data_IF_774201160481
#
_entry.id   IF_774201160481
#
_cell.length_a   1.000
_cell.length_b   1.000
_cell.length_c   1.000
_cell.angle_alpha   90.00
_cell.angle_beta   90.00
_cell.angle_gamma   90.00
#
_symmetry.space_group_name_H-M   'P 1'
#
loop_
_entity.id
_entity.type
_entity.pdbx_description
1 polymer ?
#
# COMPACT_ATOMS: atom_id res chain seq x y z
N UNK A 1 -37.75 -6.65 10.34
CA UNK A 1 -36.90 -5.68 10.65
C UNK A 1 -35.57 -6.31 11.39
N UNK A 2 -35.90 -7.40 12.24
CA UNK A 2 -35.08 -8.07 13.01
C UNK A 2 -33.84 -8.02 11.98
N UNK A 3 -34.12 -8.87 11.16
CA UNK A 3 -32.92 -9.36 10.28
C UNK A 3 -32.01 -8.72 9.37
N UNK A 4 -32.65 -7.25 9.43
CA UNK A 4 -32.12 -6.01 8.64
C UNK A 4 -31.02 -5.91 9.59
N UNK A 5 -31.49 -5.36 10.70
CA UNK A 5 -30.32 -5.04 11.93
C UNK A 5 -29.27 -6.09 12.13
N UNK A 6 -30.02 -7.70 11.78
CA UNK A 6 -28.60 -8.57 12.14
C UNK A 6 -27.81 -8.53 11.43
N UNK A 7 -27.81 -7.95 9.94
CA UNK A 7 -27.21 -7.88 8.96
C UNK A 7 -26.34 -6.50 8.78
N UNK A 8 -26.88 -5.31 8.98
CA UNK A 8 -26.23 -3.96 9.33
C UNK A 8 -25.53 -4.13 10.69
N UNK A 9 -25.33 -5.18 11.48
CA UNK A 9 -24.95 -5.06 12.51
C UNK A 9 -23.33 -6.17 12.52
N UNK A 10 -23.87 -7.42 11.68
CA UNK A 10 -23.34 -8.28 10.79
C UNK A 10 -21.56 -7.43 10.33
N UNK A 11 -22.23 -6.54 9.34
CA UNK A 11 -21.58 -5.61 8.21
C UNK A 11 -21.04 -4.85 9.21
N UNK A 12 -21.30 -4.13 10.02
CA UNK A 12 -20.35 -3.03 10.76
C UNK A 12 -19.32 -3.69 11.63
N UNK A 13 -19.35 -4.68 12.68
CA UNK A 13 -18.81 -5.56 12.53
C UNK A 13 -17.33 -5.91 11.89
N UNK A 14 -17.60 -6.67 10.50
CA UNK A 14 -17.02 -7.14 9.86
C UNK A 14 -15.98 -5.95 9.33
N UNK A 15 -16.45 -4.71 9.25
CA UNK A 15 -16.04 -3.32 9.36
C UNK A 15 -15.01 -3.00 10.25
N UNK A 16 -15.25 -3.31 11.42
CA UNK A 16 -14.41 -3.00 12.68
C UNK A 16 -13.36 -3.59 12.87
N UNK A 17 -13.46 -5.07 12.21
CA UNK A 17 -12.73 -6.15 12.05
C UNK A 17 -11.68 -5.42 11.40
N UNK A 18 -11.47 -5.60 9.85
CA UNK A 18 -10.70 -4.69 8.77
C UNK A 18 -10.23 -3.55 9.28
N UNK A 19 -10.97 -2.82 10.05
CA UNK A 19 -10.14 -1.41 10.23
C UNK A 19 -9.31 -1.55 11.62
N UNK A 20 -8.98 -2.56 12.71
CA UNK A 20 -8.47 -2.95 13.87
C UNK A 20 -7.07 -3.96 13.40
N UNK A 21 -7.38 -4.89 11.88
CA UNK A 21 -6.42 -5.52 11.55
C UNK A 21 -5.49 -4.55 10.96
N UNK A 22 -5.99 -3.11 10.00
CA UNK A 22 -5.11 -2.23 8.91
C UNK A 22 -4.39 -1.41 10.71
N UNK A 23 -4.64 -1.77 11.72
CA UNK A 23 -4.26 -1.03 12.74
C UNK A 23 -2.77 -1.76 13.19
N UNK A 24 -2.92 -2.56 13.19
CA UNK A 24 -1.73 -3.99 13.75
C UNK A 24 -0.89 -4.15 12.15
N UNK A 25 -1.42 -3.83 10.50
CA UNK A 25 -0.29 -4.09 9.70
C UNK A 25 0.25 -2.69 9.70
N UNK A 26 1.18 -2.59 8.89
CA UNK A 26 2.31 -1.92 8.60
C UNK A 26 1.68 -1.27 7.10
N UNK A 27 0.97 -0.04 7.44
CA UNK A 27 0.59 0.87 6.12
C UNK A 27 1.31 1.18 5.65
N UNK A 28 3.04 1.60 5.48
CA UNK A 28 3.82 1.63 4.66
C UNK A 28 4.00 0.95 3.72
N UNK A 29 4.27 -0.67 4.09
CA UNK A 29 4.82 -1.62 3.42
C UNK A 29 3.36 -2.11 2.87
N UNK A 30 2.35 -2.04 3.42
CA UNK A 30 0.92 -2.01 2.46
C UNK A 30 0.79 -1.46 0.95
N UNK A 31 0.96 -0.36 1.59
CA UNK A 31 0.66 0.93 0.41
C UNK A 31 2.18 0.45 -0.81
N UNK A 32 3.31 -0.18 -0.57
CA UNK A 32 4.48 0.21 -1.80
C UNK A 32 4.64 -1.18 -1.62
N UNK A 33 3.66 -1.96 -1.75
CA UNK A 33 3.43 -3.47 -2.20
C UNK A 33 2.70 -3.84 -3.18
N UNK A 34 1.25 -2.92 -2.53
CA UNK A 34 0.02 -2.72 -3.53
C UNK A 34 0.67 -1.96 -5.10
N UNK A 35 1.64 -0.44 -4.68
CA UNK A 35 1.73 0.09 -5.83
C UNK A 35 2.71 -0.88 -6.74
N UNK A 36 3.79 -1.88 -5.92
CA UNK A 36 4.47 -2.51 -6.49
C UNK A 36 3.83 -3.56 -7.62
N UNK A 37 2.79 -4.61 -6.49
CA UNK A 37 2.60 -5.67 -7.52
C UNK A 37 1.10 -5.17 -8.62
N UNK A 38 0.63 -4.12 -8.27
CA UNK A 38 -0.23 -3.85 -9.27
C UNK A 38 0.96 -2.90 -10.80
N UNK A 39 1.86 -2.59 -10.80
CA UNK A 39 2.84 -1.40 -11.32
C UNK A 39 2.35 -0.16 -11.37
N UNK A 40 1.80 0.43 -10.55
CA UNK A 40 1.14 1.30 -10.25
C UNK A 40 1.89 2.76 -10.40
N UNK A 41 2.28 3.58 -11.99
CA UNK A 41 2.86 4.93 -11.56
C UNK A 41 2.80 5.69 -10.24
N UNK A 42 3.98 5.72 -9.61
CA UNK A 42 3.69 7.05 -8.13
C UNK A 42 5.31 8.09 -8.61
N UNK A 43 4.83 9.49 -8.32
CA UNK A 43 5.57 10.63 -8.04
C UNK A 43 6.02 10.23 -6.59
N UNK A 44 7.79 10.56 -6.49
CA UNK A 44 8.12 10.24 -5.18
C UNK A 44 8.63 12.34 -5.18
N UNK A 45 8.31 12.83 -4.22
CA UNK A 45 8.59 13.75 -3.66
C UNK A 45 10.16 13.98 -2.58
N UNK A 46 10.78 14.52 -2.72
CA UNK A 46 12.05 14.56 -1.74
C UNK A 46 12.06 15.81 -1.16
N UNK A 47 12.49 15.79 0.14
CA UNK A 47 12.97 16.68 1.19
C UNK A 47 12.81 18.24 0.48
N UNK A 48 14.22 17.80 -0.19
CA UNK A 48 14.29 19.41 -1.21
C UNK A 48 13.55 19.87 -2.60
N UNK A 49 12.63 19.39 -2.61
CA UNK A 49 11.47 19.28 -3.80
C UNK A 49 11.52 19.05 -4.95
N UNK A 50 12.47 18.33 -5.16
CA UNK A 50 12.91 17.08 -6.41
C UNK A 50 11.81 16.22 -6.39
N UNK A 51 11.62 15.45 -8.11
CA UNK A 51 10.56 14.65 -8.02
C UNK A 51 10.66 13.58 -8.81
N UNK A 52 10.83 12.30 -8.60
CA UNK A 52 10.80 11.19 -9.16
C UNK A 52 9.71 10.30 -9.52
N UNK A 53 9.72 10.22 -10.92
CA UNK A 53 8.24 9.22 -11.45
C UNK A 53 8.54 8.53 -12.02
N UNK A 54 8.12 6.86 -11.75
CA UNK A 54 9.08 5.68 -12.12
C UNK A 54 7.06 4.59 -11.40
N UNK A 55 8.28 3.59 -11.36
CA UNK A 55 7.11 1.99 -10.90
C UNK A 55 8.18 1.66 -10.03
N UNK A 56 7.29 1.25 -9.00
CA UNK A 56 8.47 0.60 -7.28
C UNK A 56 9.03 -0.42 -8.06
N UNK A 57 9.67 -1.02 -8.14
CA UNK A 57 10.11 -2.32 -7.91
C UNK A 57 10.45 -3.16 -7.20
N UNK A 58 10.60 -2.51 -5.70
CA UNK A 58 10.73 -3.24 -4.64
C UNK A 58 11.10 -2.59 -3.45
N UNK A 59 11.21 -3.04 -1.83
CA UNK A 59 11.83 -1.58 -1.24
C UNK A 59 12.24 -2.63 0.19
N UNK A 60 12.73 -1.64 0.82
CA UNK A 60 12.94 -2.79 2.40
C UNK A 60 12.64 -1.27 3.55
N UNK A 61 12.48 -1.50 4.47
CA UNK A 61 12.72 -0.97 5.81
C UNK A 61 13.11 0.78 5.21
N UNK A 62 14.50 1.00 4.69
CA UNK A 62 14.71 1.81 4.87
C UNK A 62 15.06 2.84 3.66
N UNK A 63 15.23 2.33 1.90
CA UNK A 63 14.79 2.25 0.33
C UNK A 63 13.99 1.95 -0.24
N UNK A 64 13.58 2.50 -1.22
CA UNK A 64 12.67 1.93 -2.70
C UNK A 64 13.25 2.17 -3.71
N UNK A 65 13.23 1.12 -4.48
CA UNK A 65 13.71 1.25 -5.77
C UNK A 65 12.76 1.50 -7.16
N UNK A 66 13.10 2.27 -7.43
CA UNK A 66 12.35 2.70 -8.40
C UNK A 66 12.58 2.73 -9.87
N UNK A 67 12.05 2.27 -10.87
CA UNK A 67 12.03 2.38 -12.53
C UNK A 67 11.56 3.32 -12.68
N UNK A 68 12.79 4.31 -13.54
CA UNK A 68 12.43 5.61 -14.17
C UNK A 68 12.89 5.39 -15.92
N UNK A 69 11.88 5.45 -16.68
CA UNK A 69 12.70 5.45 -18.06
C UNK A 69 13.33 4.29 -18.12
N UNK A 70 13.68 3.19 -17.42
CA UNK A 70 14.39 2.02 -17.42
C UNK A 70 15.64 2.32 -16.97
N UNK A 71 15.70 3.34 -16.41
CA UNK A 71 16.72 2.95 -15.07
C UNK A 71 16.01 3.02 -13.83
N UNK A 72 17.32 1.80 -12.93
CA UNK A 72 16.77 1.94 -11.87
C UNK A 72 17.42 2.86 -10.71
N UNK A 73 16.76 3.13 -9.83
CA UNK A 73 17.27 4.17 -9.22
C UNK A 73 16.78 4.01 -7.45
N UNK A 74 17.82 4.08 -6.83
CA UNK A 74 17.65 3.56 -5.33
C UNK A 74 17.48 5.22 -4.65
N UNK A 75 16.53 5.24 -3.41
CA UNK A 75 16.03 6.24 -3.13
C UNK A 75 15.58 5.57 -1.65
N UNK A 76 16.47 6.64 -0.87
CA UNK A 76 16.34 6.59 0.67
C UNK A 76 15.33 7.29 1.01
N UNK A 77 14.57 6.23 1.98
CA UNK A 77 13.05 6.84 2.53
C UNK A 77 13.36 8.19 3.86
N UNK A 78 14.61 8.37 4.05
CA UNK A 78 14.29 9.91 4.94
C UNK A 78 14.90 10.76 3.92
N UNK A 79 15.14 10.62 3.09
CA UNK A 79 14.72 12.13 1.85
C UNK A 79 13.42 12.21 1.02
N UNK A 80 12.70 11.25 1.45
CA UNK A 80 11.16 11.02 1.08
C UNK A 80 10.23 11.70 1.49
N UNK A 81 9.40 13.05 1.29
CA UNK A 81 8.68 13.68 1.92
C UNK A 81 6.94 13.09 1.56
N UNK A 82 6.68 13.35 0.08
CA UNK A 82 5.60 12.17 0.45
C UNK A 82 5.67 11.08 -1.22
N UNK A 83 4.92 10.35 -1.22
CA UNK A 83 4.49 9.53 -2.31
C UNK A 83 3.14 9.26 -2.68
N UNK A 84 2.51 9.72 -4.15
CA UNK A 84 1.66 9.67 -5.19
C UNK A 84 1.09 9.42 -5.78
N UNK A 85 0.55 8.06 -6.01
CA UNK A 85 0.04 7.04 -6.92
C UNK A 85 -0.67 7.94 -8.20
N UNK A 86 -0.27 7.80 -9.27
CA UNK A 86 -1.03 8.16 -10.61
C UNK A 86 -2.97 7.53 -10.12
N UNK A 87 -3.23 6.61 -9.19
CA UNK A 87 -4.67 5.87 -9.26
C UNK A 87 -4.46 5.86 -7.70
N UNK A 88 -5.73 5.84 -7.29
CA UNK A 88 -5.90 4.97 -5.85
C UNK A 88 -5.24 3.92 -5.89
N UNK A 89 -4.85 3.81 -4.26
CA UNK A 89 -4.03 2.66 -3.91
C UNK A 89 -5.25 1.93 -3.44
N UNK A 90 -5.72 0.55 -3.66
CA UNK A 90 -6.90 -0.20 -2.36
C UNK A 90 -6.38 -0.87 -1.08
N UNK A 91 -5.88 -0.06 -0.57
CA UNK A 91 -5.15 -0.25 1.01
C UNK A 91 -6.59 -1.62 1.36
N UNK A 92 -7.56 -1.91 1.02
CA UNK A 92 -8.65 -2.44 1.55
C UNK A 92 -8.30 -3.91 0.75
N UNK A 93 -8.14 -4.08 -0.44
CA UNK A 93 -8.01 -5.19 -1.47
C UNK A 93 -6.67 -5.93 -1.26
N UNK A 94 -5.53 -4.92 -0.52
CA UNK A 94 -4.46 -5.46 0.14
C UNK A 94 -4.40 -6.15 1.11
N UNK A 95 -5.35 -6.34 2.27
CA UNK A 95 -5.72 -7.05 3.42
C UNK A 95 -5.78 -8.51 2.83
N UNK A 96 -7.26 -8.77 1.93
CA UNK A 96 -7.49 -9.88 1.60
C UNK A 96 -6.79 -10.99 0.87
N UNK A 97 -5.51 -10.80 0.70
CA UNK A 97 -4.63 -11.27 -0.70
C UNK A 97 -3.13 -11.44 0.04
N UNK A 98 -3.01 -10.95 1.35
CA UNK A 98 -2.15 -11.60 2.71
C UNK A 98 -2.47 -13.31 3.32
N UNK A 99 -3.38 -13.27 3.51
CA UNK A 99 -3.66 -14.04 4.29
C UNK A 99 -4.21 -16.01 3.50
N UNK A 100 -3.77 -15.73 2.00
CA UNK A 100 -3.77 -15.96 1.10
C UNK A 100 -2.46 -16.76 0.43
N UNK A 101 -1.60 -16.33 0.88
CA UNK A 101 -0.09 -16.28 -0.15
C UNK A 101 0.91 -16.89 1.36
N UNK A 102 0.53 -16.87 2.33
CA UNK A 102 1.43 -17.26 3.52
C UNK A 102 0.97 -18.56 4.64
N UNK A 103 0.10 -19.02 3.40
CA UNK A 103 -0.36 -20.68 4.20
C UNK A 103 0.55 -21.34 2.86
N UNK A 104 0.84 -21.60 2.38
CA UNK A 104 1.39 -22.55 1.51
C UNK A 104 2.81 -22.43 1.59
N UNK A 105 3.52 -21.97 2.61
CA UNK A 105 5.17 -22.68 2.72
C UNK A 105 4.70 -23.22 4.50
#
# INVERSE_FOLDING_TARGET
>A
MILFYFMFRKKAEKRKDVIKMAKELNLQDVFLNQARKEKIPVTIYITNGFQFKGLVRGFDNYTVILDTDGKQNLIYKHAISTITPLRAVSILDAFDRTDSEDVKE
#
